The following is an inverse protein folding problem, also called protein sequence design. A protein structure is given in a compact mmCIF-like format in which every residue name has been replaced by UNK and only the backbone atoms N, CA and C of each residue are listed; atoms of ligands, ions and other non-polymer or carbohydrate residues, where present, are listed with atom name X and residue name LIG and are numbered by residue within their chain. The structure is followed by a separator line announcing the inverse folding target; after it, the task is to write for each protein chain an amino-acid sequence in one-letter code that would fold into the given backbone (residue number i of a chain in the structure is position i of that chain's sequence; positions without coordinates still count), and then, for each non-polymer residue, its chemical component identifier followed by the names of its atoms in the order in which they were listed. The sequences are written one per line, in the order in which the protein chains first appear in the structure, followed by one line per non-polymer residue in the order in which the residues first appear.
data_IF_348471300738
#
_entry.id   IF_348471300738
#
_cell.length_a   1.000
_cell.length_b   1.000
_cell.length_c   1.000
_cell.angle_alpha   90.00
_cell.angle_beta   90.00
_cell.angle_gamma   90.00
#
_symmetry.space_group_name_H-M   'P 1'
#
loop_
_entity.id
_entity.type
_entity.pdbx_description
1 polymer ?
#
# COMPACT_ATOMS: atom_id res chain seq x y z
N UNK A 1 24.53 30.78 -25.57
CA UNK A 1 23.48 30.43 -26.83
C UNK A 1 23.11 29.05 -25.48
N UNK A 2 21.93 29.88 -24.78
CA UNK A 2 21.48 29.31 -23.59
C UNK A 2 20.22 28.43 -24.87
N UNK A 3 20.62 26.83 -24.53
CA UNK A 3 19.56 25.97 -25.34
C UNK A 3 18.55 25.73 -24.07
N UNK A 4 17.20 26.20 -24.44
CA UNK A 4 15.91 26.37 -23.37
C UNK A 4 15.56 24.66 -24.27
N UNK A 5 15.36 23.82 -23.21
CA UNK A 5 14.63 22.80 -22.92
C UNK A 5 13.49 22.91 -23.26
N UNK A 6 12.54 22.66 -24.07
CA UNK A 6 10.85 22.45 -24.05
C UNK A 6 10.56 21.14 -23.23
N UNK A 7 10.37 21.54 -22.18
CA UNK A 7 9.24 20.56 -21.75
C UNK A 7 8.52 20.19 -22.41
N UNK A 8 8.01 18.85 -23.11
CA UNK A 8 6.84 18.64 -23.56
C UNK A 8 5.98 17.88 -22.26
N UNK A 9 5.14 18.72 -22.16
CA UNK A 9 4.05 18.27 -21.31
C UNK A 9 2.91 16.97 -21.85
N UNK A 10 3.75 15.58 -21.29
CA UNK A 10 2.66 14.46 -21.86
C UNK A 10 1.61 14.68 -20.79
N UNK A 11 0.65 15.00 -21.76
CA UNK A 11 -0.77 15.11 -20.74
C UNK A 11 -0.80 13.34 -20.56
N UNK A 12 -1.26 12.88 -19.74
CA UNK A 12 -1.22 11.31 -19.62
C UNK A 12 -3.14 11.60 -19.82
N UNK A 13 -3.02 10.09 -21.05
CA UNK A 13 -4.41 10.24 -21.06
C UNK A 13 -5.45 10.14 -20.28
N UNK A 14 -6.78 10.56 -20.26
CA UNK A 14 -7.94 10.36 -19.24
C UNK A 14 -7.58 9.46 -19.02
N UNK A 15 -7.55 8.69 -18.01
CA UNK A 15 -7.82 7.41 -17.28
C UNK A 15 -9.08 6.87 -16.98
N UNK A 16 -9.25 5.50 -17.94
CA UNK A 16 -10.44 5.15 -17.21
C UNK A 16 -10.43 4.79 -15.34
N UNK A 17 -11.38 5.75 -14.99
CA UNK A 17 -11.43 5.56 -13.65
C UNK A 17 -11.51 4.07 -12.96
N UNK A 18 -11.34 3.59 -11.46
CA UNK A 18 -11.91 2.71 -11.30
C UNK A 18 -13.15 2.46 -11.19
N UNK A 19 -13.58 0.74 -11.33
CA UNK A 19 -14.87 0.67 -11.82
C UNK A 19 -16.02 1.30 -11.23
N UNK A 20 -16.11 1.10 -9.71
CA UNK A 20 -16.80 2.15 -8.46
C UNK A 20 -16.85 3.48 -9.18
N UNK A 21 -16.29 4.30 -10.15
CA UNK A 21 -16.70 5.31 -10.43
C UNK A 21 -17.84 5.85 -11.08
N UNK A 22 -17.47 4.13 -12.14
CA UNK A 22 -18.21 4.72 -13.31
C UNK A 22 -19.72 4.29 -13.26
N UNK A 23 -19.90 3.68 -11.93
CA UNK A 23 -21.59 2.99 -11.51
C UNK A 23 -22.00 3.76 -10.59
N UNK A 24 -21.19 4.15 -9.78
CA UNK A 24 -22.00 4.76 -8.50
C UNK A 24 -21.98 3.07 -7.45
N UNK A 25 -21.20 2.43 -7.59
CA UNK A 25 -20.75 1.31 -6.85
C UNK A 25 -19.85 1.38 -5.61
N UNK A 26 -20.26 0.68 -4.81
CA UNK A 26 -19.36 0.82 -3.32
C UNK A 26 -18.02 0.37 -3.91
N UNK A 27 -17.14 1.30 -2.85
CA UNK A 27 -15.52 0.70 -3.39
C UNK A 27 -14.70 -0.48 -2.15
N UNK A 28 -14.36 -1.49 -3.32
CA UNK A 28 -14.17 -2.63 -2.08
C UNK A 28 -12.53 -2.91 -2.12
N UNK A 29 -11.82 -2.56 -0.76
CA UNK A 29 -10.84 -2.54 -0.40
C UNK A 29 -10.50 -3.37 -0.18
N UNK A 30 -8.84 -4.40 -0.08
CA UNK A 30 -8.37 -5.48 0.66
C UNK A 30 -7.21 -4.82 1.09
N UNK A 31 -7.24 -4.79 2.54
CA UNK A 31 -5.93 -4.82 3.31
C UNK A 31 -5.67 -6.38 4.08
N UNK A 32 -4.04 -6.38 3.56
CA UNK A 32 -3.09 -7.60 3.78
C UNK A 32 -1.90 -7.07 4.62
N UNK A 33 -2.25 -7.58 5.86
CA UNK A 33 -1.44 -7.85 6.58
C UNK A 33 0.15 -8.15 5.95
N UNK A 34 1.23 -8.54 5.82
CA UNK A 34 1.87 -8.99 5.22
C UNK A 34 2.77 -9.80 6.51
N UNK A 35 3.11 -10.99 5.85
CA UNK A 35 3.82 -12.29 6.74
C UNK A 35 2.70 -13.04 7.39
N UNK A 36 3.05 -13.98 8.61
CA UNK A 36 2.16 -14.44 9.62
C UNK A 36 2.34 -16.00 9.46
N UNK A 37 1.76 -16.73 10.38
CA UNK A 37 2.15 -17.84 10.96
C UNK A 37 3.80 -18.26 10.86
N UNK A 38 4.13 -19.16 10.16
CA UNK A 38 6.00 -19.47 9.99
C UNK A 38 6.62 -18.28 9.62
N UNK A 39 5.62 -17.57 8.35
CA UNK A 39 6.58 -16.01 7.94
C UNK A 39 6.71 -15.30 9.04
N UNK A 40 7.25 -15.04 9.95
CA UNK A 40 7.53 -13.46 10.55
C UNK A 40 8.21 -12.35 9.98
N UNK A 41 8.85 -12.39 9.19
CA UNK A 41 8.70 -11.03 8.79
C UNK A 41 10.27 -10.56 9.31
N UNK A 42 10.76 -9.44 9.19
CA UNK A 42 12.36 -8.95 9.68
C UNK A 42 11.77 -8.99 11.16
N UNK A 43 12.91 -9.68 11.83
CA UNK A 43 12.71 -9.51 13.42
C UNK A 43 13.81 -8.37 13.64
N UNK A 44 14.40 -7.67 13.38
CA UNK A 44 15.23 -6.24 13.75
C UNK A 44 14.45 -5.36 14.25
N UNK A 45 13.42 -4.99 14.45
CA UNK A 45 12.08 -4.24 14.80
C UNK A 45 12.25 -4.76 16.12
N UNK A 46 11.11 -3.36 16.57
CA UNK A 46 10.66 -3.70 18.29
C UNK A 46 9.90 -4.95 18.58
N UNK A 47 9.08 -5.52 17.28
CA UNK A 47 8.85 -7.05 17.07
C UNK A 47 8.73 -7.68 15.91
N UNK A 48 8.66 -8.29 15.99
CA UNK A 48 7.91 -9.57 14.92
C UNK A 48 7.11 -9.00 13.79
N UNK A 49 7.71 -8.50 12.59
CA UNK A 49 7.03 -7.80 11.54
C UNK A 49 5.33 -8.28 11.69
N UNK A 50 5.34 -9.50 11.23
CA UNK A 50 4.29 -10.22 11.08
C UNK A 50 3.12 -9.47 12.65
N UNK A 51 3.45 -9.20 13.42
CA UNK A 51 2.57 -8.66 14.19
C UNK A 51 2.57 -7.05 14.05
N UNK A 52 3.78 -6.63 13.78
CA UNK A 52 3.68 -4.65 13.27
C UNK A 52 2.46 -4.72 12.18
N UNK A 53 2.53 -5.22 11.08
CA UNK A 53 1.54 -5.27 10.07
C UNK A 53 0.63 -5.67 10.25
N UNK A 54 0.07 -6.76 11.18
CA UNK A 54 -1.52 -6.55 11.78
C UNK A 54 -2.33 -5.95 12.74
N UNK A 55 -1.21 -4.86 13.38
CA UNK A 55 -1.53 -3.88 14.20
C UNK A 55 -2.14 -2.54 13.59
N UNK A 56 -1.16 -2.24 12.19
CA UNK A 56 -1.16 -1.24 11.13
C UNK A 56 -2.72 -1.97 10.20
N UNK A 57 -2.44 -3.09 9.93
CA UNK A 57 -3.90 -3.35 9.17
C UNK A 57 -5.24 -2.83 9.55
N UNK A 58 -4.93 -3.59 10.72
CA UNK A 58 -6.53 -3.52 12.16
C UNK A 58 -7.00 -1.96 12.17
N UNK A 59 -6.20 -1.02 12.35
CA UNK A 59 -5.75 0.26 12.60
C UNK A 59 -6.46 0.80 10.97
N UNK A 60 -5.94 0.39 10.16
CA UNK A 60 -6.52 1.13 8.70
C UNK A 60 -7.91 0.47 8.53
N UNK A 61 -8.14 -0.51 8.68
CA UNK A 61 -9.60 -1.09 8.55
C UNK A 61 -10.80 -0.52 9.16
N UNK A 62 -10.51 0.07 10.89
CA UNK A 62 -11.52 0.12 11.99
C UNK A 62 -11.01 1.78 11.24
N UNK A 63 -10.80 2.44 10.96
CA UNK A 63 -10.32 3.96 10.12
C UNK A 63 -11.01 4.17 8.64
N UNK A 64 -11.20 3.04 7.69
CA UNK A 64 -11.60 2.92 6.62
C UNK A 64 -13.45 2.70 6.63
N UNK A 65 -13.36 2.09 8.06
CA UNK A 65 -15.19 1.74 7.77
C UNK A 65 -15.84 2.58 8.64
N UNK A 66 -15.63 3.66 8.85
CA UNK A 66 -16.05 4.70 8.74
C UNK A 66 -16.97 5.64 8.06
N UNK A 67 -16.15 5.33 6.70
CA UNK A 67 -16.73 5.44 5.50
C UNK A 67 -18.07 5.18 4.78
N UNK A 68 -19.00 5.36 4.61
CA UNK A 68 -20.38 4.92 3.89
C UNK A 68 -20.45 3.89 2.89
N UNK A 69 -19.68 4.47 1.98
CA UNK A 69 -19.63 3.65 0.56
C UNK A 69 -17.93 2.86 0.08
N UNK A 70 -17.58 2.66 1.57
CA UNK A 70 -16.36 1.25 1.38
C UNK A 70 -16.49 0.55 1.66
N UNK A 71 -16.25 -1.16 1.13
CA UNK A 71 -16.34 -2.53 1.38
C UNK A 71 -14.58 -2.58 2.25
N UNK A 72 -14.20 -3.07 3.06
CA UNK A 72 -12.92 -3.51 3.47
C UNK A 72 -13.29 -4.18 4.03
N UNK A 73 -12.04 -5.44 3.33
CA UNK A 73 -11.56 -6.62 4.25
C UNK A 73 -10.20 -6.85 4.75
N UNK A 74 -10.16 -7.74 5.38
CA UNK A 74 -8.81 -8.10 5.94
C UNK A 74 -8.72 -9.55 4.93
N UNK A 75 -7.44 -9.85 4.44
CA UNK A 75 -7.24 -10.89 4.02
C UNK A 75 -7.12 -11.92 5.36
N UNK A 76 -6.70 -12.05 6.05
CA UNK A 76 -6.75 -12.51 7.63
C UNK A 76 -6.68 -12.09 9.01
N UNK A 77 -6.93 -12.17 10.00
CA UNK A 77 -7.04 -11.54 11.44
C UNK A 77 -6.35 -12.26 12.48
N UNK A 78 -6.05 -13.47 11.79
CA UNK A 78 -5.26 -14.42 12.97
C UNK A 78 -4.26 -14.77 12.25
N UNK A 79 -2.94 -14.87 13.15
CA UNK A 79 -1.50 -15.38 12.53
C UNK A 79 -1.44 -16.69 12.60
N UNK A 80 -1.66 -16.54 11.26
CA UNK A 80 -2.02 -17.69 10.01
C UNK A 80 -0.87 -17.70 9.05
N UNK A 81 -0.06 -19.17 8.40
CA UNK A 81 0.30 -18.98 6.79
C UNK A 81 -0.61 -18.64 6.06
N UNK A 82 -0.50 -18.13 4.69
CA UNK A 82 -1.24 -17.51 3.79
C UNK A 82 -0.25 -17.36 2.87
N UNK A 83 -0.90 -18.00 1.79
CA UNK A 83 0.23 -18.01 0.20
C UNK A 83 -0.22 -16.86 -0.33
N UNK A 84 1.05 -16.29 -1.28
CA UNK A 84 0.78 -14.96 -2.07
C UNK A 84 -0.39 -15.13 -3.10
N UNK A 85 -0.74 -16.34 -3.59
CA UNK A 85 -1.61 -16.43 -4.57
C UNK A 85 -3.09 -16.46 -3.27
N UNK A 86 -3.17 -16.87 -2.28
CA UNK A 86 -4.30 -16.88 -1.78
C UNK A 86 -5.28 -15.57 -1.42
N UNK A 87 -4.01 -14.92 -0.74
CA UNK A 87 -4.27 -13.28 -0.46
C UNK A 87 -5.11 -12.58 -1.57
N UNK A 88 -4.02 -13.03 -3.13
CA UNK A 88 -4.89 -12.56 -4.18
C UNK A 88 -6.33 -12.71 -4.65
N UNK A 89 -5.95 -13.75 -3.97
CA UNK A 89 -7.79 -14.69 -4.73
C UNK A 89 -8.91 -14.42 -3.67
N UNK A 90 -7.89 -14.18 -2.68
CA UNK A 90 -9.26 -13.57 -1.48
C UNK A 90 -9.95 -12.45 -1.84
N UNK A 91 -9.19 -11.54 -2.51
CA UNK A 91 -9.29 -9.78 -3.02
C UNK A 91 -10.02 -10.62 -4.31
N UNK A 92 -9.88 -10.81 -5.06
CA UNK A 92 -10.31 -11.61 -7.19
C UNK A 92 -11.74 -12.06 -6.27
N UNK A 93 -12.23 -12.72 -5.47
CA UNK A 93 -13.39 -13.34 -4.70
C UNK A 93 -14.38 -12.34 -3.69
N UNK A 94 -14.03 -11.10 -3.86
CA UNK A 94 -14.66 -10.10 -3.41
C UNK A 94 -14.55 -8.77 -4.40
N UNK A 95 -14.46 -8.93 -5.82
CA UNK A 95 -14.42 -8.40 -6.83
C UNK A 95 -13.38 -6.65 -6.36
N UNK A 96 -12.53 -7.01 -5.39
CA UNK A 96 -11.68 -5.58 -5.36
C UNK A 96 -11.31 -4.91 -6.02
N UNK A 97 -11.09 -3.69 -5.89
CA UNK A 97 -10.83 -2.62 -6.84
C UNK A 97 -9.54 -2.02 -6.31
N UNK A 98 -8.71 -2.79 -4.91
CA UNK A 98 -7.60 -2.54 -4.95
C UNK A 98 -7.24 -3.47 -3.60
N UNK A 99 -5.84 -3.78 -3.91
CA UNK A 99 -5.20 -4.44 -2.60
C UNK A 99 -4.26 -4.35 -2.09
N UNK A 100 -3.82 -3.65 -0.71
CA UNK A 100 -2.87 -2.97 0.46
C UNK A 100 -2.05 -4.15 1.13
N UNK A 101 -1.05 -3.66 0.57
CA UNK A 101 0.05 -5.17 1.83
C UNK A 101 0.97 -4.32 2.22
N UNK A 102 0.40 -4.61 3.50
CA UNK A 102 1.57 -3.75 4.64
C UNK A 102 2.38 -4.54 4.97
N UNK A 103 3.61 -3.49 4.88
CA UNK A 103 5.03 -3.86 5.69
C UNK A 103 5.51 -2.80 6.57
N UNK A 104 6.78 -3.44 6.46
CA UNK A 104 7.93 -2.78 7.24
C UNK A 104 9.37 -3.31 6.87
N UNK A 105 9.84 -2.58 6.67
CA UNK A 105 11.25 -2.82 5.66
C UNK A 105 12.31 -2.97 6.46
N UNK A 106 13.46 -3.55 6.56
CA UNK A 106 14.84 -3.43 7.51
C UNK A 106 15.69 -3.80 6.13
N UNK A 107 17.13 -3.38 6.19
CA UNK A 107 17.95 -3.54 5.39
C UNK A 107 19.42 -4.11 5.78
N UNK A 108 19.80 -4.95 4.87
CA UNK A 108 21.54 -6.12 5.55
C UNK A 108 22.36 -5.12 6.19
N UNK A 109 22.71 -3.63 6.07
CA UNK A 109 24.09 -2.88 6.18
C UNK A 109 23.52 -1.87 7.08
N UNK A 110 21.83 -1.80 7.43
CA UNK A 110 21.50 -1.06 8.42
C UNK A 110 21.87 0.70 8.27
N UNK A 111 21.20 0.58 7.07
CA UNK A 111 21.74 2.54 6.53
C UNK A 111 20.65 2.56 5.79
N UNK A 112 19.71 1.79 5.56
CA UNK A 112 18.55 2.30 4.61
C UNK A 112 17.23 2.82 5.62
N UNK A 113 16.86 4.00 5.05
CA UNK A 113 15.82 4.67 5.67
C UNK A 113 14.89 5.40 5.06
N UNK A 114 13.07 5.92 5.50
CA UNK A 114 12.45 6.05 4.54
C UNK A 114 11.14 5.17 4.42
N UNK A 115 10.13 5.96 4.05
CA UNK A 115 8.55 4.64 3.47
C UNK A 115 9.01 4.88 1.72
N UNK A 116 8.71 4.13 1.84
CA UNK A 116 8.52 3.62 0.03
C UNK A 116 7.05 2.79 -0.05
N UNK A 117 6.73 3.06 -1.40
CA UNK A 117 5.53 2.42 -1.85
C UNK A 117 5.83 1.55 -3.16
N UNK A 118 5.39 0.10 -3.24
CA UNK A 118 5.63 -0.58 -4.56
C UNK A 118 4.55 -0.98 -5.26
N UNK A 119 4.88 -1.03 -6.59
CA UNK A 119 3.74 -0.89 -7.26
C UNK A 119 3.91 -1.63 -8.86
N UNK A 120 2.64 -2.21 -9.51
CA UNK A 120 3.14 -3.08 -10.57
C UNK A 120 3.81 -2.17 -11.66
N UNK A 121 4.17 -2.51 -12.27
CA UNK A 121 5.27 -2.25 -13.42
C UNK A 121 4.14 -2.29 -14.86
N UNK A 122 2.92 -3.03 -14.88
CA UNK A 122 2.18 -3.22 -16.27
C UNK A 122 0.61 -1.71 -16.27
N UNK A 123 0.41 -1.94 -16.95
CA UNK A 123 -0.52 -0.63 -17.52
C UNK A 123 -2.12 -1.43 -17.23
N UNK A 124 -3.04 -1.21 -17.07
CA UNK A 124 -3.46 0.21 -15.86
C UNK A 124 -3.21 0.03 -14.96
N UNK A 125 -2.67 -0.84 -14.26
CA UNK A 125 -2.95 -0.99 -12.36
C UNK A 125 -1.39 0.00 -12.43
N UNK A 126 -0.38 0.12 -12.92
CA UNK A 126 0.87 0.96 -12.58
C UNK A 126 0.27 2.58 -12.48
N UNK A 127 -0.52 2.98 -12.92
CA UNK A 127 -1.59 4.44 -12.89
C UNK A 127 -2.15 4.41 -11.72
N UNK A 128 -3.36 2.93 -11.34
CA UNK A 128 -3.85 3.22 -10.25
C UNK A 128 -2.43 2.97 -8.98
N UNK A 129 -2.03 2.38 -8.58
CA UNK A 129 -0.97 2.16 -7.81
C UNK A 129 0.04 3.58 -7.74
N UNK A 130 0.33 4.34 -8.57
CA UNK A 130 0.65 5.39 -8.94
C UNK A 130 -0.45 6.80 -8.14
N UNK A 131 -1.07 7.06 -8.35
CA UNK A 131 -1.94 7.83 -7.77
C UNK A 131 -1.91 7.50 -6.43
N UNK A 132 -2.31 6.35 -5.58
CA UNK A 132 -2.37 6.06 -4.83
C UNK A 132 -1.08 5.76 -3.89
N UNK A 133 0.20 5.57 -4.69
CA UNK A 133 1.73 5.26 -3.80
C UNK A 133 1.83 7.41 -3.40
N UNK A 134 1.83 8.06 -4.44
CA UNK A 134 1.84 9.34 -4.20
C UNK A 134 0.92 10.18 -3.17
N UNK A 135 -0.37 9.83 -3.19
CA UNK A 135 -1.07 10.16 -1.92
C UNK A 135 -0.41 9.77 -0.62
N UNK A 136 -0.09 8.39 -0.44
CA UNK A 136 0.57 7.77 0.70
C UNK A 136 2.26 8.54 0.82
N UNK A 137 2.94 8.82 0.15
CA UNK A 137 3.85 9.48 0.56
C UNK A 137 3.83 10.95 0.76
N UNK A 138 2.78 11.78 0.35
CA UNK A 138 2.69 12.83 1.34
C UNK A 138 1.90 12.61 2.55
N UNK A 139 1.44 11.40 2.63
CA UNK A 139 0.91 11.14 4.61
C UNK A 139 2.26 11.29 5.21
N UNK A 140 3.30 9.96 4.69
CA UNK A 140 4.65 9.77 5.18
C UNK A 140 5.68 10.93 5.34
N UNK A 141 5.71 11.95 4.92
CA UNK A 141 5.97 13.10 4.59
C UNK A 141 5.26 14.33 5.72
N UNK A 142 4.29 14.09 5.84
CA UNK A 142 3.75 15.00 7.06
C UNK A 142 3.28 14.53 7.79
N UNK A 143 3.51 13.20 7.95
CA UNK A 143 4.27 12.29 9.66
C UNK A 143 5.52 12.92 9.94
N UNK A 144 6.63 13.01 9.07
CA UNK A 144 7.79 13.96 9.60
C UNK A 144 8.68 12.74 8.54
N UNK A 145 8.71 11.60 8.06
CA UNK A 145 9.75 10.31 7.67
C UNK A 145 9.80 10.73 5.80
N UNK A 146 11.63 10.21 5.68
CA UNK A 146 12.03 10.75 4.52
C UNK A 146 11.41 9.81 3.59
N UNK A 147 11.39 10.35 1.83
CA UNK A 147 10.63 9.93 1.33
C UNK A 147 11.27 8.61 0.12
N UNK A 148 11.37 7.73 0.32
CA UNK A 148 11.86 6.93 -0.72
C UNK A 148 11.06 6.80 -2.39
N UNK A 149 9.97 7.46 -2.22
CA UNK A 149 8.86 7.09 -3.45
C UNK A 149 8.28 5.77 -4.18
N UNK A 150 7.68 6.22 -4.78
CA UNK A 150 6.73 5.15 -5.59
C UNK A 150 7.87 4.73 -6.16
N UNK A 151 7.60 2.77 -6.43
CA UNK A 151 8.50 2.25 -7.33
C UNK A 151 7.96 1.36 -7.61
N UNK A 152 8.83 0.95 -8.95
CA UNK A 152 8.45 -0.53 -9.69
C UNK A 152 9.84 -1.33 -9.69
N UNK A 153 9.23 -2.38 -9.92
CA UNK A 153 10.64 -3.82 -9.43
C UNK A 153 10.68 -4.35 -10.56
N UNK A 154 11.55 -5.25 -11.34
CA UNK A 154 10.96 -6.14 -12.27
C UNK A 154 12.05 -7.23 -12.02
N UNK A 155 11.70 -8.28 -12.43
CA UNK A 155 12.52 -9.77 -12.58
C UNK A 155 13.80 -9.52 -14.26
N UNK A 156 14.55 -10.68 -14.14
CA UNK A 156 15.19 -10.64 -15.27
C UNK A 156 14.17 -10.69 -16.66
N UNK A 157 13.32 -11.65 -16.44
CA UNK A 157 12.07 -12.20 -17.63
C UNK A 157 11.00 -11.05 -17.93
N UNK A 158 11.48 -9.94 -16.78
CA UNK A 158 10.12 -8.88 -16.94
C UNK A 158 9.02 -8.40 -16.77
N UNK A 159 8.42 -9.90 -15.54
CA UNK A 159 7.53 -9.53 -14.98
C UNK A 159 7.64 -8.62 -13.29
N UNK A 160 6.79 -8.39 -12.90
CA UNK A 160 6.67 -7.44 -11.70
C UNK A 160 7.27 -8.63 -10.65
N UNK A 161 8.47 -8.06 -10.13
CA UNK A 161 9.69 -8.78 -8.91
C UNK A 161 8.48 -9.37 -7.49
N UNK A 162 7.84 -8.35 -7.00
CA UNK A 162 7.01 -8.67 -5.93
C UNK A 162 5.64 -9.59 -6.17
N UNK A 163 5.94 -10.61 -5.41
CA UNK A 163 4.69 -12.14 -5.42
C UNK A 163 3.10 -11.65 -5.68
N UNK A 164 3.17 -10.87 -4.49
CA UNK A 164 1.54 -10.42 -4.24
C UNK A 164 0.65 -9.58 -5.47
N UNK A 165 2.36 -8.44 -5.60
CA UNK A 165 1.98 -7.81 -7.15
C UNK A 165 1.62 -8.28 -8.03
N UNK A 166 2.76 -9.01 -8.46
CA UNK A 166 2.13 -10.13 -9.63
C UNK A 166 0.96 -11.16 -10.08
N UNK A 167 0.97 -11.56 -8.63
CA UNK A 167 -0.75 -12.35 -8.21
C UNK A 167 -1.90 -11.79 -8.02
N UNK A 168 -1.83 -9.99 -7.76
CA UNK A 168 -3.00 -9.44 -7.89
C UNK A 168 -2.88 -9.35 -9.43
N UNK A 169 -2.06 -8.71 -9.80
CA UNK A 169 -1.72 -8.50 -11.56
C UNK A 169 -2.67 -9.28 -12.56
N UNK A 170 -2.27 -9.99 -11.89
CA UNK A 170 -2.77 -11.71 -12.74
C UNK A 170 -4.20 -11.95 -12.88
N UNK A 171 -4.76 -11.70 -11.65
CA UNK A 171 -6.03 -11.78 -11.20
C UNK A 171 -7.24 -10.16 -11.84
N UNK A 172 -6.22 -9.05 -12.46
CA UNK A 172 -6.84 -7.84 -12.77
C UNK A 172 -7.37 -7.06 -11.12
N UNK A 173 -6.64 -7.44 -10.28
CA UNK A 173 -6.40 -6.19 -9.51
C UNK A 173 -5.49 -5.52 -8.77
N UNK A 174 -5.79 -4.19 -9.04
CA UNK A 174 -4.37 -3.48 -8.68
C UNK A 174 -4.19 -3.70 -7.64
N UNK A 175 -2.41 -3.33 -6.54
CA UNK A 175 -2.09 -3.55 -5.79
C UNK A 175 -1.15 -2.65 -5.52
N UNK A 176 -0.65 -2.31 -4.19
CA UNK A 176 0.26 -1.88 -3.72
C UNK A 176 1.30 -2.10 -2.24
N UNK A 177 2.34 -2.45 -2.39
CA UNK A 177 3.13 -2.73 -0.96
C UNK A 177 3.07 -1.41 -0.42
N UNK A 178 3.20 -1.08 0.98
CA UNK A 178 3.48 -0.18 1.34
C UNK A 178 4.45 -0.46 2.45
N UNK A 179 5.63 0.08 2.52
CA UNK A 179 6.88 -0.10 3.19
C UNK A 179 7.14 0.90 4.17
N UNK A 180 6.04 1.46 5.56
CA UNK A 180 6.21 2.41 6.40
C UNK A 180 7.62 2.79 6.28
N UNK A 181 8.39 2.17 6.98
CA UNK A 181 9.85 2.72 7.75
C UNK A 181 10.97 1.55 7.51
N UNK A 182 12.00 1.77 7.86
CA UNK A 182 13.05 0.75 8.14
C UNK A 182 13.66 0.56 9.50
N UNK A 183 12.85 -0.62 10.60
CA UNK A 183 13.07 -0.69 11.51
C UNK A 183 14.09 -0.69 12.04
N UNK A 184 14.93 -0.97 11.51
CA UNK A 184 16.51 -1.03 11.92
C UNK A 184 17.32 -0.13 12.00
N UNK A 185 17.12 1.47 11.61
CA UNK A 185 17.72 2.05 11.12
C UNK A 185 17.20 3.18 12.09
N UNK A 186 18.31 3.88 12.91
CA UNK A 186 17.91 5.06 14.02
C UNK A 186 17.00 5.98 13.63
N UNK A 187 17.11 6.74 12.59
CA UNK A 187 16.18 7.88 11.96
C UNK A 187 14.52 7.74 11.69
N UNK A 188 14.69 6.13 11.63
CA UNK A 188 13.06 5.61 11.17
C UNK A 188 12.34 5.08 12.76
N UNK A 189 13.73 4.23 13.48
CA UNK A 189 13.07 3.45 14.46
C UNK A 189 11.92 4.72 15.50
N UNK A 190 12.46 5.75 15.65
CA UNK A 190 11.44 6.59 16.37
C UNK A 190 9.84 6.91 16.21
N UNK A 191 9.73 6.25 14.83
CA UNK A 191 8.02 6.03 14.11
C UNK A 191 7.33 5.18 14.45
N UNK A 192 8.31 4.16 15.09
CA UNK A 192 7.55 2.65 15.01
C UNK A 192 8.28 1.88 16.13
N UNK A 193 8.01 2.18 17.40
CA UNK A 193 8.38 1.52 18.49
C UNK A 193 7.62 0.89 19.35
N UNK A 194 6.22 1.35 19.52
CA UNK A 194 5.27 1.00 19.94
C UNK A 194 3.79 0.74 19.04
N UNK A 195 2.98 0.05 19.71
CA UNK A 195 1.46 -0.82 19.13
C UNK A 195 1.03 0.78 18.53
N UNK A 196 0.85 1.69 19.08
CA UNK A 196 0.08 2.97 18.86
C UNK A 196 1.06 3.82 17.59
N UNK A 197 2.62 3.54 17.50
CA UNK A 197 3.00 4.12 16.27
C UNK A 197 2.37 3.40 15.16
N UNK A 198 2.28 1.88 15.12
CA UNK A 198 1.84 1.16 14.28
C UNK A 198 0.23 1.56 13.60
N UNK A 199 -0.63 1.72 14.98
CA UNK A 199 -2.03 2.22 14.44
C UNK A 199 -1.66 3.36 14.30
N UNK A 200 -1.03 4.52 14.43
CA UNK A 200 -0.86 5.70 13.92
C UNK A 200 -0.65 5.59 12.28
N UNK A 201 0.05 4.73 11.69
CA UNK A 201 0.47 4.27 10.47
C UNK A 201 -1.09 3.87 9.88
N UNK A 202 -1.78 3.00 10.53
CA UNK A 202 -2.80 2.57 9.57
C UNK A 202 -3.87 3.36 9.88
N UNK A 203 -3.65 4.53 10.35
CA UNK A 203 -4.52 5.73 10.42
C UNK A 203 -4.43 6.61 9.07
N UNK A 204 -2.84 6.96 8.86
CA UNK A 204 -2.68 7.53 7.97
C UNK A 204 -2.63 6.98 6.37
N UNK A 205 -3.04 5.53 6.33
CA UNK A 205 -2.71 4.62 5.43
C UNK A 205 -4.25 4.92 4.75
N UNK A 206 -5.25 4.69 5.91
CA UNK A 206 -6.65 4.91 5.41
C UNK A 206 -6.80 6.56 4.87
N UNK A 207 -6.26 7.50 5.79
CA UNK A 207 -6.40 9.31 4.72
C UNK A 207 -5.50 9.28 3.31
N UNK A 208 -4.50 7.85 2.95
CA UNK A 208 -3.97 8.30 1.93
C UNK A 208 -4.85 7.15 0.74
N UNK A 209 -5.78 6.26 1.34
CA UNK A 209 -7.03 5.57 0.48
C UNK A 209 -7.94 6.63 0.18
N UNK A 210 -8.56 7.03 1.57
CA UNK A 210 -9.73 7.72 1.21
C UNK A 210 -9.14 9.30 -0.04
N UNK A 211 -8.37 9.56 0.59
CA UNK A 211 -7.65 10.91 -0.87
C UNK A 211 -8.03 10.24 -2.05
N UNK A 212 -7.09 9.39 -2.59
CA UNK A 212 -7.05 8.10 -3.93
C UNK A 212 -8.19 8.23 -4.13
N UNK A 213 -9.53 7.79 -3.76
CA UNK A 213 -11.10 7.75 -3.67
C UNK A 213 -11.97 8.13 -3.67
N UNK A 214 -11.49 9.43 -2.94
CA UNK A 214 -12.26 10.50 -2.58
C UNK A 214 -12.38 11.57 -3.98
N UNK A 215 -11.50 11.42 -4.91
CA UNK A 215 -11.53 11.83 -5.92
C UNK A 215 -12.34 11.15 -6.50
N UNK A 216 -13.55 10.20 -6.07
CA UNK A 216 -14.24 9.15 -6.53
C UNK A 216 -15.79 8.73 -5.58
N UNK A 217 -15.79 9.83 -4.72
CA UNK A 217 -16.92 9.54 -3.29
C UNK A 217 -16.86 8.83 -2.68
N UNK A 218 -15.69 8.73 -1.62
CA UNK A 218 -15.78 8.81 -0.38
C UNK A 218 -16.78 9.92 0.41
N UNK A 219 -17.78 9.94 1.41
CA UNK A 219 -18.33 10.87 2.19
C UNK A 219 -18.08 9.99 3.37
N UNK A 220 -17.73 11.27 4.08
CA UNK A 220 -17.74 11.02 5.79
C UNK A 220 -19.32 11.32 6.16
N UNK A 221 -19.83 9.95 7.48
CA UNK A 221 -21.04 10.18 7.57
C UNK A 221 -20.79 12.00 8.26
N UNK A 222 -22.44 12.43 8.31
CA UNK A 222 -22.72 13.43 8.53
C UNK A 222 -23.23 13.64 9.94
#
# INVERSE_FOLDING_TARGET
SLAAACFYGNSLPAQAAPRAQETGERVVIVIDPGHGGDNEGTLEGPAQEKKMTMVTALAMYEELTKYDNVDVYLTHTDDVTMSLADRAQFAADRNADFLFSIHYNASMDHDLFGSEVWISSVQPYNAYGYQFGWDQMQQMQDMGLFLRGVKTKLKDNGDDYYGIIRESTSRSIPSAIIEHCHVDESRDTPYCQTEEDWKKFGREDALSVAKSVSYTHLTLPT
#
